data_IF_909222380580
#
_entry.id   IF_909222380580
#
_cell.length_a   1.000
_cell.length_b   1.000
_cell.length_c   1.000
_cell.angle_alpha   90.00
_cell.angle_beta   90.00
_cell.angle_gamma   90.00
#
_symmetry.space_group_name_H-M   'P 1'
#
loop_
_entity.id
_entity.type
_entity.pdbx_description
1 polymer ?
#
# COMPACT_ATOMS: atom_id res chain seq x y z
N UNK A 1 12.90 -55.24 -2.05
CA UNK A 1 12.47 -54.23 -3.17
C UNK A 1 11.59 -53.31 -2.52
N UNK A 2 10.55 -53.91 -1.88
CA UNK A 2 9.35 -53.00 -1.29
C UNK A 2 9.38 -51.93 -0.34
N UNK A 3 10.45 -52.57 0.60
CA UNK A 3 11.00 -51.58 1.92
C UNK A 3 11.20 -50.31 0.86
N UNK A 4 12.35 -50.30 -0.25
CA UNK A 4 12.88 -48.84 -0.54
C UNK A 4 12.31 -48.25 -1.17
N UNK A 5 11.26 -48.67 -1.58
CA UNK A 5 10.19 -47.91 -1.89
C UNK A 5 9.33 -46.84 -1.05
N UNK A 6 8.82 -47.50 -0.20
CA UNK A 6 8.13 -46.56 0.83
C UNK A 6 9.01 -45.85 1.76
N UNK A 7 10.33 -46.00 1.86
CA UNK A 7 11.18 -45.06 2.25
C UNK A 7 11.41 -43.71 1.32
N UNK A 8 11.45 -44.06 0.12
CA UNK A 8 11.42 -43.11 -0.92
C UNK A 8 10.36 -41.97 -0.58
N UNK A 9 9.21 -42.56 -0.87
CA UNK A 9 7.74 -42.27 -0.97
C UNK A 9 7.75 -41.30 0.68
N UNK A 10 7.82 -41.75 1.78
CA UNK A 10 8.06 -41.02 2.46
C UNK A 10 9.45 -40.01 3.01
N UNK A 11 10.20 -39.60 2.42
CA UNK A 11 11.54 -38.90 2.17
C UNK A 11 10.89 -37.85 0.97
N UNK A 12 9.91 -38.38 0.16
CA UNK A 12 9.68 -36.87 -0.68
C UNK A 12 8.35 -36.10 -0.08
N UNK A 13 7.53 -36.94 0.60
CA UNK A 13 6.81 -36.27 1.11
C UNK A 13 7.05 -35.22 2.60
N UNK A 14 8.46 -35.32 3.06
CA UNK A 14 9.01 -34.76 3.73
C UNK A 14 9.33 -33.32 3.39
N UNK A 15 10.47 -33.92 2.22
CA UNK A 15 10.86 -32.85 1.41
C UNK A 15 9.85 -31.49 0.68
N UNK A 16 8.95 -31.92 0.34
CA UNK A 16 7.77 -31.36 -0.12
C UNK A 16 7.07 -30.23 1.02
N UNK A 17 7.05 -30.82 2.53
CA UNK A 17 6.15 -29.87 3.43
C UNK A 17 7.70 -29.43 3.56
N UNK A 18 8.67 -29.10 3.60
CA UNK A 18 9.81 -28.30 4.01
C UNK A 18 9.83 -27.46 2.80
N UNK A 19 9.30 -27.38 1.70
CA UNK A 19 9.54 -26.36 0.67
C UNK A 19 8.15 -25.51 0.72
N UNK A 20 7.16 -25.27 2.13
CA UNK A 20 6.51 -24.29 1.94
C UNK A 20 6.35 -23.82 3.25
N UNK A 21 7.40 -24.28 4.14
CA UNK A 21 7.61 -23.28 5.39
C UNK A 21 8.95 -22.50 4.90
N UNK A 22 9.46 -22.33 3.68
CA UNK A 22 10.64 -20.89 3.67
C UNK A 22 9.59 -19.91 3.01
N UNK A 23 8.94 -19.64 2.79
CA UNK A 23 7.89 -18.46 2.93
C UNK A 23 8.05 -17.36 3.80
N UNK A 24 9.17 -17.04 4.27
CA UNK A 24 9.46 -15.86 5.02
C UNK A 24 8.62 -14.41 4.71
N UNK A 25 7.48 -14.23 5.80
CA UNK A 25 6.64 -12.73 5.86
C UNK A 25 7.36 -11.74 4.83
N UNK A 26 8.48 -12.16 4.81
CA UNK A 26 9.39 -10.76 4.15
C UNK A 26 9.11 -11.00 2.76
N UNK A 27 8.82 -11.76 2.36
CA UNK A 27 9.05 -11.55 0.40
C UNK A 27 7.85 -12.08 -0.45
N UNK A 28 6.23 -11.95 0.68
CA UNK A 28 5.39 -11.33 -0.16
C UNK A 28 4.62 -10.12 0.01
N UNK A 29 4.62 -9.58 -1.03
CA UNK A 29 3.70 -8.22 -1.73
C UNK A 29 2.74 -7.90 -0.11
N UNK A 30 3.48 -6.97 0.36
CA UNK A 30 2.45 -6.26 1.56
C UNK A 30 1.07 -6.28 0.58
N UNK A 31 -0.18 -6.43 0.75
CA UNK A 31 -1.33 -6.03 0.24
C UNK A 31 -1.29 -4.66 0.90
N UNK A 32 -0.42 -3.78 -0.18
CA UNK A 32 -0.45 -2.42 -0.38
C UNK A 32 0.29 -2.15 -1.75
N UNK A 33 0.03 -0.70 -1.89
CA UNK A 33 0.16 0.14 -2.89
C UNK A 33 0.35 1.17 -2.59
N UNK A 34 1.80 1.98 -3.55
CA UNK A 34 1.82 3.27 -3.61
C UNK A 34 0.27 4.33 -4.50
N UNK A 35 0.35 4.83 -3.77
CA UNK A 35 -0.46 6.16 -4.67
C UNK A 35 0.16 7.56 -4.39
N UNK A 36 -0.30 8.16 -6.01
CA UNK A 36 0.44 9.56 -6.46
C UNK A 36 -0.47 10.67 -5.94
N UNK A 37 -0.27 11.22 -5.29
CA UNK A 37 -1.09 12.43 -4.73
C UNK A 37 -0.45 13.41 -5.51
N UNK A 38 -1.36 14.74 -5.97
CA UNK A 38 -1.24 15.84 -6.10
C UNK A 38 -2.35 17.15 -5.54
N UNK A 39 -1.45 17.59 -3.99
CA UNK A 39 -2.40 18.34 -3.14
C UNK A 39 -2.51 19.66 -4.04
N UNK A 40 -3.86 20.04 -3.85
CA UNK A 40 -4.22 21.43 -4.13
C UNK A 40 -5.11 22.22 -3.24
N UNK A 41 -4.70 23.49 -3.87
CA UNK A 41 -5.40 24.64 -3.42
C UNK A 41 -5.96 25.84 -3.72
N UNK A 42 -6.79 26.21 -4.12
CA UNK A 42 -7.57 26.91 -5.37
C UNK A 42 -7.40 26.25 -6.59
N UNK A 43 -6.96 24.81 -7.24
CA UNK A 43 -6.43 24.54 -8.03
C UNK A 43 -5.07 25.03 -8.80
N UNK A 44 -4.21 25.31 -7.00
CA UNK A 44 -2.74 25.19 -7.32
C UNK A 44 -2.06 24.33 -6.71
N UNK A 45 -0.57 23.76 -7.33
CA UNK A 45 -0.25 22.90 -5.92
C UNK A 45 0.27 23.47 -5.09
N UNK A 46 0.10 23.19 -3.89
CA UNK A 46 -0.43 23.40 -2.27
C UNK A 46 1.00 22.78 -1.90
N UNK A 47 2.12 22.49 -2.42
CA UNK A 47 3.39 21.56 -1.88
C UNK A 47 4.58 22.27 -2.83
N UNK A 48 4.51 22.13 -3.80
CA UNK A 48 5.25 22.42 -4.78
C UNK A 48 5.18 23.82 -5.18
N UNK A 49 6.48 24.29 -5.65
CA UNK A 49 6.76 25.86 -6.33
C UNK A 49 7.82 26.74 -5.48
N UNK A 50 8.03 27.64 -5.64
CA UNK A 50 8.96 29.26 -5.28
C UNK A 50 8.06 29.44 -4.20
N UNK A 51 6.75 29.86 -3.60
CA UNK A 51 6.16 30.12 -2.73
C UNK A 51 4.87 28.80 -2.26
N UNK A 52 5.54 27.79 -1.74
CA UNK A 52 4.53 26.47 -1.64
C UNK A 52 3.51 27.25 -0.16
N UNK A 53 2.05 26.76 -0.66
CA UNK A 53 1.18 26.70 0.78
C UNK A 53 1.91 26.20 1.50
N UNK A 54 1.54 25.32 1.80
CA UNK A 54 2.22 24.01 2.66
C UNK A 54 3.36 23.51 2.79
N UNK A 55 4.13 23.40 4.03
CA UNK A 55 5.56 22.48 4.52
C UNK A 55 5.25 21.43 4.00
N UNK A 56 5.82 20.92 3.31
CA UNK A 56 6.51 19.28 3.25
C UNK A 56 6.74 18.64 4.86
N UNK A 57 7.53 19.53 5.94
CA UNK A 57 7.51 18.83 6.98
C UNK A 57 6.21 18.92 7.67
N UNK A 58 5.10 19.14 7.46
CA UNK A 58 3.82 19.57 7.81
C UNK A 58 3.04 18.47 7.49
N UNK A 59 3.52 17.35 6.60
CA UNK A 59 2.40 16.19 5.91
C UNK A 59 3.25 15.07 6.22
N UNK A 60 2.38 13.83 7.06
CA UNK A 60 2.28 12.82 7.78
C UNK A 60 1.58 11.61 7.05
N UNK A 61 1.62 10.52 7.24
CA UNK A 61 0.72 10.19 6.96
C UNK A 61 1.07 8.67 7.83
N UNK A 62 -0.06 8.10 8.47
CA UNK A 62 -0.20 6.79 9.54
C UNK A 62 -1.26 5.94 9.17
N UNK A 63 -1.21 4.71 9.57
CA UNK A 63 -1.90 3.14 9.54
C UNK A 63 -2.42 2.97 10.70
N UNK A 64 -3.81 3.44 10.66
CA UNK A 64 -4.57 2.67 11.81
C UNK A 64 -5.29 1.16 11.86
N UNK A 65 -5.07 0.57 12.55
CA UNK A 65 -4.80 -0.88 12.94
C UNK A 65 -5.87 -0.58 14.47
N UNK A 66 -6.69 -1.04 14.45
CA UNK A 66 -7.96 -0.91 15.55
C UNK A 66 -7.74 -0.20 16.89
N UNK A 67 -8.33 1.33 16.18
CA UNK A 67 -8.12 2.67 16.70
C UNK A 67 -6.53 3.14 17.50
N UNK A 68 -5.73 2.24 16.97
CA UNK A 68 -4.49 2.18 17.09
C UNK A 68 -3.42 2.66 15.83
N UNK A 69 -2.75 3.63 15.76
CA UNK A 69 -1.39 4.28 15.23
C UNK A 69 -0.45 2.99 15.20
N UNK A 70 -0.34 2.58 13.98
CA UNK A 70 0.65 1.36 13.93
C UNK A 70 1.88 2.07 13.02
N UNK A 71 1.91 3.05 12.53
CA UNK A 71 3.03 3.73 11.80
C UNK A 71 3.05 5.01 11.24
N UNK A 72 3.59 5.73 11.38
CA UNK A 72 3.83 7.23 11.20
C UNK A 72 4.61 7.50 10.13
N UNK A 73 4.83 7.96 9.19
CA UNK A 73 5.93 7.70 7.60
C UNK A 73 5.34 9.58 7.04
N UNK A 74 6.56 10.16 6.59
CA UNK A 74 6.86 11.10 5.66
C UNK A 74 6.51 10.59 4.12
N UNK A 75 5.72 11.15 3.21
CA UNK A 75 5.34 10.82 1.58
C UNK A 75 6.44 11.48 1.30
N UNK A 76 6.69 10.26 0.49
CA UNK A 76 8.20 10.59 -1.10
C UNK A 76 7.36 11.42 -1.55
N UNK A 77 8.19 12.60 -1.85
CA UNK A 77 8.16 13.88 -2.29
C UNK A 77 8.95 13.88 -3.76
N UNK A 78 8.51 13.76 -5.22
CA UNK A 78 8.41 13.59 -6.17
C UNK A 78 8.39 15.54 -6.81
N UNK A 79 9.62 15.84 -6.85
CA UNK A 79 10.15 17.33 -7.42
C UNK A 79 9.48 17.36 -8.98
N UNK A 80 9.91 16.01 -10.05
CA UNK A 80 9.57 16.31 -11.21
C UNK A 80 8.51 16.44 -11.72
N UNK A 81 6.95 15.80 -11.07
CA UNK A 81 5.79 15.62 -11.71
C UNK A 81 5.20 16.74 -10.16
N UNK A 82 5.53 17.02 -8.99
CA UNK A 82 5.41 17.80 -8.24
C UNK A 82 3.96 17.18 -7.66
N UNK A 83 4.38 15.75 -7.03
CA UNK A 83 3.79 15.10 -6.73
C UNK A 83 4.60 14.44 -5.31
N UNK A 84 2.81 14.17 -4.40
CA UNK A 84 3.86 13.10 -3.18
C UNK A 84 2.88 12.00 -3.34
N UNK A 85 3.81 10.94 -3.10
CA UNK A 85 3.70 9.36 -2.78
C UNK A 85 3.39 8.67 -1.64
N UNK A 86 2.61 8.28 -0.86
CA UNK A 86 1.91 7.68 0.24
C UNK A 86 1.89 6.07 -0.30
N UNK A 87 2.25 5.10 1.04
CA UNK A 87 1.49 3.89 0.80
C UNK A 87 0.18 3.74 1.33
N UNK A 88 -1.02 3.06 0.93
CA UNK A 88 -2.15 2.18 1.62
C UNK A 88 -1.66 1.21 1.43
N UNK A 89 -2.82 0.56 2.59
CA UNK A 89 -2.64 -1.37 2.78
C UNK A 89 -4.55 -1.62 2.64
N UNK A 90 -4.83 -2.60 2.19
CA UNK A 90 -6.22 -2.86 2.08
C UNK A 90 -6.78 -2.81 3.12
N UNK A 91 -6.35 -3.86 4.19
CA UNK A 91 -7.15 -3.62 5.62
C UNK A 91 -6.78 -2.64 6.37
N UNK A 92 -6.55 -1.48 6.10
CA UNK A 92 -6.18 -0.74 6.97
C UNK A 92 -6.01 0.79 6.47
N UNK A 93 -6.92 1.62 7.21
CA UNK A 93 -6.79 3.18 6.51
C UNK A 93 -5.41 4.03 6.87
N UNK A 94 -5.24 4.51 5.30
CA UNK A 94 -3.93 5.63 5.41
C UNK A 94 -4.65 6.99 5.76
N UNK A 95 -3.69 7.16 6.76
CA UNK A 95 -4.27 8.82 6.87
C UNK A 95 -3.44 9.77 6.45
N UNK A 96 -3.88 11.35 6.00
CA UNK A 96 -2.91 11.98 5.41
C UNK A 96 -3.18 12.75 6.27
N UNK A 97 -2.34 13.16 7.18
CA UNK A 97 -2.37 14.80 7.68
C UNK A 97 -1.59 15.90 7.58
N UNK A 98 -1.84 16.97 7.37
CA UNK A 98 -1.84 18.27 7.10
C UNK A 98 -1.79 19.42 8.35
N UNK A 99 -0.53 19.70 8.74
CA UNK A 99 -0.70 20.69 9.56
C UNK A 99 -1.01 20.56 10.95
N UNK A 100 -1.97 19.29 11.16
CA UNK A 100 -1.86 18.45 12.13
C UNK A 100 -3.57 19.49 12.42
N UNK A 101 -3.95 19.68 11.44
CA UNK A 101 -5.58 20.40 11.00
C UNK A 101 -6.25 19.06 10.56
N UNK A 102 -5.86 19.21 9.40
CA UNK A 102 -6.67 18.19 8.23
C UNK A 102 -6.47 16.55 8.50
N UNK A 103 -7.16 15.55 8.47
CA UNK A 103 -7.27 14.22 8.05
C UNK A 103 -7.92 13.66 7.29
N UNK A 104 -7.35 13.32 6.32
CA UNK A 104 -7.66 12.60 4.95
C UNK A 104 -7.35 11.28 4.99
N UNK A 105 -8.41 10.73 4.83
CA UNK A 105 -8.39 9.15 4.53
C UNK A 105 -8.74 8.72 3.61
N UNK A 106 -7.51 7.61 3.25
CA UNK A 106 -7.30 6.68 2.31
C UNK A 106 -7.50 5.15 2.44
N UNK A 107 -8.47 4.82 1.21
CA UNK A 107 -8.71 3.29 1.49
C UNK A 107 -8.44 2.25 0.01
N UNK A 108 -7.60 1.00 0.33
CA UNK A 108 -7.69 0.30 -1.40
C UNK A 108 -8.81 -0.75 -1.29
N UNK A 109 -9.14 -1.26 -2.20
CA UNK A 109 -9.72 -2.58 -2.29
C UNK A 109 -9.26 -3.10 -3.05
N UNK A 110 -8.49 -4.78 -2.66
CA UNK A 110 -7.79 -5.62 -3.43
C UNK A 110 -8.19 -6.25 -4.08
N UNK A 111 -7.81 -7.48 -4.99
CA UNK A 111 -8.12 -8.52 -5.32
C UNK A 111 -7.35 -9.16 -5.36
N UNK A 112 -6.96 -10.82 -5.22
CA UNK A 112 -6.09 -11.80 -5.77
C UNK A 112 -6.24 -12.46 -7.24
N UNK A 113 -4.91 -11.94 -7.64
CA UNK A 113 -4.55 -12.06 -9.02
C UNK A 113 -3.81 -13.42 -9.18
N UNK A 114 -3.09 -13.46 -8.40
CA UNK A 114 -2.16 -14.89 -8.38
C UNK A 114 -1.81 -15.47 -7.25
N UNK A 115 -1.90 -17.03 -7.22
CA UNK A 115 -1.32 -17.33 -6.18
C UNK A 115 0.23 -18.04 -6.33
N UNK A 116 1.14 -17.44 -6.38
CA UNK A 116 2.84 -18.12 -6.39
C UNK A 116 3.25 -18.76 -5.32
N UNK A 117 3.20 -20.01 -5.16
CA UNK A 117 3.68 -20.99 -4.24
C UNK A 117 2.94 -20.49 -2.48
N UNK A 118 3.82 -19.61 -1.85
CA UNK A 118 2.96 -19.48 -0.68
C UNK A 118 2.66 -17.48 -0.53
N UNK A 119 2.91 -17.17 -1.89
CA UNK A 119 2.31 -15.49 -2.19
C UNK A 119 0.88 -15.28 -2.72
N UNK A 120 0.44 -14.39 -2.45
CA UNK A 120 -0.89 -14.08 -3.48
C UNK A 120 -0.35 -12.67 -3.46
N UNK A 121 -0.52 -12.60 -5.13
CA UNK A 121 -0.30 -11.79 -5.76
C UNK A 121 -1.93 -11.17 -5.80
N UNK A 122 -1.75 -9.42 -5.57
CA UNK A 122 -2.68 -8.20 -5.59
C UNK A 122 -2.87 -8.04 -6.79
N UNK A 123 -3.92 -7.18 -7.14
CA UNK A 123 -4.25 -6.21 -7.71
C UNK A 123 -5.67 -5.08 -7.12
N UNK A 124 -4.92 -3.75 -7.43
CA UNK A 124 -6.12 -2.74 -6.85
C UNK A 124 -7.40 -3.06 -7.45
N UNK A 125 -8.59 -2.92 -6.59
CA UNK A 125 -9.64 -2.96 -7.72
C UNK A 125 -10.09 -1.56 -7.62
N UNK A 126 -10.35 -1.10 -6.40
CA UNK A 126 -10.47 0.15 -5.81
C UNK A 126 -10.03 1.27 -4.85
N UNK A 127 -9.58 3.12 -4.94
CA UNK A 127 -9.17 3.45 -4.35
C UNK A 127 -10.08 4.05 -3.93
N UNK A 128 -10.47 4.46 -2.47
CA UNK A 128 -11.54 5.49 -1.85
C UNK A 128 -10.84 6.59 -1.19
N UNK A 129 -10.97 7.68 -1.52
CA UNK A 129 -10.81 8.98 -0.24
C UNK A 129 -11.98 9.61 -0.09
N UNK A 130 -11.74 9.75 1.58
CA UNK A 130 -13.28 10.19 2.53
C UNK A 130 -13.93 9.20 2.33
N UNK A 131 -14.09 8.20 2.04
CA UNK A 131 -15.26 7.02 2.20
C UNK A 131 -16.00 7.02 0.51
N UNK A 132 -14.93 8.48 -0.46
CA UNK A 132 -15.83 7.96 -1.91
C UNK A 132 -14.64 7.67 -2.80
N UNK A 133 -15.43 6.38 -3.58
CA UNK A 133 -14.73 5.90 -4.81
C UNK A 133 -13.90 7.31 -5.69
N UNK A 134 -12.51 7.05 -5.88
CA UNK A 134 -11.86 8.04 -6.25
C UNK A 134 -11.23 7.35 -8.02
N UNK A 135 -11.30 5.65 -7.81
CA UNK A 135 -11.03 5.31 -9.17
C UNK A 135 -11.15 3.51 -8.73
N UNK A 136 -11.32 3.28 -9.84
CA UNK A 136 -11.88 1.73 -10.03
C UNK A 136 -11.21 0.82 -11.27
N UNK A 137 -10.43 0.25 -11.14
CA UNK A 137 -9.40 -0.24 -12.44
C UNK A 137 -8.34 0.73 -12.71
N UNK A 138 -7.06 -0.49 -12.39
CA UNK A 138 -5.91 0.19 -12.67
C UNK A 138 -5.85 1.86 -12.32
N UNK A 139 -5.52 1.63 -10.95
CA UNK A 139 -5.39 3.26 -10.33
C UNK A 139 -4.07 3.48 -10.73
N UNK A 140 -3.71 3.70 -11.30
CA UNK A 140 -2.01 4.21 -11.69
C UNK A 140 -1.94 5.77 -12.02
N UNK A 141 -3.23 6.46 -12.07
CA UNK A 141 -3.25 8.01 -12.13
C UNK A 141 -3.25 8.88 -10.83
N UNK A 142 -2.62 9.99 -11.46
CA UNK A 142 -2.19 11.46 -10.55
C UNK A 142 -3.44 11.30 -9.55
N UNK A 143 -3.36 11.58 -8.56
CA UNK A 143 -5.02 11.64 -8.11
C UNK A 143 -4.91 13.21 -7.35
N UNK A 144 -5.77 13.72 -7.61
CA UNK A 144 -6.01 15.38 -7.40
C UNK A 144 -6.90 15.39 -6.30
N UNK A 145 -5.95 15.88 -5.16
CA UNK A 145 -6.50 16.16 -4.12
C UNK A 145 -6.80 17.60 -3.33
N UNK A 146 -8.18 18.22 -3.55
CA UNK A 146 -8.43 19.49 -3.42
C UNK A 146 -8.36 19.67 -1.68
N UNK A 147 -7.43 20.62 -0.79
CA UNK A 147 -7.32 20.94 0.54
C UNK A 147 -8.20 22.11 0.77
#
# INVERSE_FOLDING_TARGET
MKVAIYTFLLLSIAIALNSCSQCASADCDRNAKSITIKLLKDGKNAVFGLDPIISKDSIFYSIMVDSSIVLDSRPIFQNIEQVLEIYVYADYPTILEINGIRSDTFSITTQVTSLTECCRGYTITTVSHNGSVICTGECDSILNVEI
#
